data_IF_084602999182
#
_entry.id   IF_084602999182
#
_cell.length_a   1.000
_cell.length_b   1.000
_cell.length_c   1.000
_cell.angle_alpha   90.00
_cell.angle_beta   90.00
_cell.angle_gamma   90.00
#
_symmetry.space_group_name_H-M   'P 1'
#
loop_
_entity.id
_entity.type
_entity.pdbx_description
1 polymer ?
#
# COMPACT_ATOMS: atom_id res chain seq x y z
N UNK A 1 -23.02 -3.27 -18.49
CA UNK A 1 -22.26 -3.86 -19.60
C UNK A 1 -20.40 -2.78 -19.31
N UNK A 2 -20.37 -1.96 -20.10
CA UNK A 2 -19.49 -1.36 -20.18
C UNK A 2 -18.84 -0.54 -18.41
N UNK A 3 -20.20 -0.27 -17.97
CA UNK A 3 -19.88 0.16 -16.08
C UNK A 3 -19.33 -0.76 -15.49
N UNK A 4 -19.86 -2.35 -15.75
CA UNK A 4 -19.61 -2.96 -14.63
C UNK A 4 -18.06 -3.40 -14.98
N UNK A 5 -17.84 -3.65 -16.06
CA UNK A 5 -16.09 -3.59 -16.69
C UNK A 5 -15.26 -2.46 -15.87
N UNK A 6 -15.29 -1.38 -16.22
CA UNK A 6 -15.02 -0.81 -15.05
C UNK A 6 -14.50 -0.86 -14.02
N UNK A 7 -15.70 -1.17 -13.32
CA UNK A 7 -15.55 -1.22 -11.87
C UNK A 7 -14.61 -2.47 -11.62
N UNK A 8 -14.87 -3.65 -12.33
CA UNK A 8 -14.21 -5.12 -11.99
C UNK A 8 -12.71 -4.52 -12.05
N UNK A 9 -12.37 -4.03 -13.23
CA UNK A 9 -11.20 -3.33 -13.41
C UNK A 9 -10.44 -1.96 -12.18
N UNK A 10 -10.86 -1.88 -11.78
CA UNK A 10 -10.92 -0.92 -10.69
C UNK A 10 -10.33 -1.73 -9.52
N UNK A 11 -11.36 -2.79 -9.13
CA UNK A 11 -11.06 -3.46 -7.84
C UNK A 11 -9.86 -4.32 -7.94
N UNK A 12 -9.49 -4.64 -9.47
CA UNK A 12 -8.63 -5.59 -9.50
C UNK A 12 -7.32 -5.04 -9.34
N UNK A 13 -7.14 -3.85 -9.80
CA UNK A 13 -6.08 -2.61 -9.88
C UNK A 13 -5.90 -2.40 -8.34
N UNK A 14 -6.90 -2.09 -7.51
CA UNK A 14 -6.68 -1.51 -6.05
C UNK A 14 -5.77 -3.20 -5.47
N UNK A 15 -6.41 -4.36 -5.89
CA UNK A 15 -6.44 -5.58 -4.82
C UNK A 15 -4.26 -5.95 -5.60
N UNK A 16 -4.12 -5.31 -6.61
CA UNK A 16 -2.97 -6.01 -7.47
C UNK A 16 -1.97 -4.74 -6.31
N UNK A 17 -2.47 -3.64 -6.64
CA UNK A 17 -1.47 -2.58 -5.99
C UNK A 17 -1.43 -3.01 -4.22
N UNK A 18 -2.43 -3.20 -3.58
CA UNK A 18 -2.45 -3.81 -2.18
C UNK A 18 -1.51 -5.17 -1.76
N UNK A 19 -1.43 -5.85 -2.97
CA UNK A 19 -0.39 -7.02 -2.99
C UNK A 19 0.59 -6.84 -3.27
N UNK A 20 1.20 -5.89 -3.89
CA UNK A 20 2.54 -5.60 -4.39
C UNK A 20 3.00 -4.53 -3.12
N UNK A 21 2.21 -3.68 -2.32
CA UNK A 21 2.27 -2.71 -1.48
C UNK A 21 3.00 -3.69 -0.17
N UNK A 22 2.29 -4.60 0.21
CA UNK A 22 2.60 -5.52 1.14
C UNK A 22 3.78 -6.46 1.20
N UNK A 23 3.91 -6.86 -0.21
CA UNK A 23 5.00 -7.91 -0.90
C UNK A 23 6.55 -6.89 -0.76
N UNK A 24 5.92 -5.73 -0.76
CA UNK A 24 7.48 -4.49 -1.15
C UNK A 24 7.71 -4.30 0.41
N UNK A 25 6.66 -3.95 1.29
CA UNK A 25 7.33 -3.71 2.98
C UNK A 25 7.94 -4.90 3.03
N UNK A 26 7.20 -6.34 2.90
CA UNK A 26 7.64 -7.52 3.36
C UNK A 26 9.31 -7.85 2.97
N UNK A 27 9.80 -7.41 2.22
CA UNK A 27 10.81 -7.80 1.04
C UNK A 27 11.91 -6.93 1.73
N UNK A 28 11.60 -5.74 2.09
CA UNK A 28 12.47 -4.35 2.15
C UNK A 28 12.85 -4.72 3.84
N UNK A 29 11.48 -5.02 4.66
CA UNK A 29 11.62 -4.68 6.06
C UNK A 29 11.68 -6.28 6.73
N UNK A 30 10.95 -6.91 6.17
CA UNK A 30 10.93 -8.75 6.48
C UNK A 30 9.90 -8.49 7.80
N UNK A 31 9.94 -9.37 9.14
CA UNK A 31 9.48 -9.46 9.72
C UNK A 31 9.85 -8.10 11.12
N UNK A 32 10.68 -7.30 10.86
CA UNK A 32 10.66 -6.57 12.08
C UNK A 32 9.20 -5.11 11.54
N UNK A 33 8.49 -5.24 10.36
CA UNK A 33 7.81 -4.37 10.81
C UNK A 33 6.50 -4.93 10.37
N UNK A 34 5.33 -4.25 11.04
CA UNK A 34 4.21 -4.97 11.14
C UNK A 34 3.12 -4.01 10.40
N UNK A 35 3.07 -3.95 9.13
CA UNK A 35 2.15 -2.75 8.70
C UNK A 35 1.38 -3.47 7.14
N UNK A 36 0.36 -2.99 7.43
CA UNK A 36 -1.26 -3.81 6.83
C UNK A 36 -1.05 -2.12 5.53
N UNK A 37 -0.91 -2.80 4.29
CA UNK A 37 -1.81 -1.93 3.48
C UNK A 37 -3.13 -2.03 2.92
N UNK A 38 -4.18 -0.98 3.01
CA UNK A 38 -4.99 -1.01 2.19
C UNK A 38 -5.44 -0.04 1.40
N UNK A 39 -5.80 -0.34 0.32
CA UNK A 39 -5.70 0.13 -0.84
C UNK A 39 -7.76 0.52 -1.31
N UNK A 40 -8.09 1.53 -1.70
CA UNK A 40 -9.07 2.33 -1.88
C UNK A 40 -9.29 3.16 -2.76
N UNK A 41 -9.29 3.01 -4.31
CA UNK A 41 -9.62 4.22 -5.26
C UNK A 41 -8.00 4.66 -5.40
N UNK A 42 -7.40 3.91 -5.53
CA UNK A 42 -5.65 4.27 -5.60
C UNK A 42 -4.91 4.91 -4.20
N UNK A 43 -5.90 4.60 -3.40
CA UNK A 43 -5.64 5.45 -1.88
C UNK A 43 -4.71 4.77 -1.71
N UNK A 44 -3.73 4.58 -0.59
CA UNK A 44 -2.94 3.53 0.48
C UNK A 44 -3.07 3.88 1.69
N UNK A 45 -3.63 2.99 2.13
CA UNK A 45 -3.80 3.52 4.22
C UNK A 45 -2.68 2.66 4.62
N UNK A 46 -1.60 2.93 5.17
CA UNK A 46 -0.29 2.08 6.16
C UNK A 46 -0.90 2.51 7.01
N UNK A 47 -1.58 0.95 7.94
CA UNK A 47 -1.36 1.06 8.94
C UNK A 47 -0.05 0.18 9.99
N UNK A 48 -0.38 0.22 11.25
CA UNK A 48 0.25 -0.71 11.97
C UNK A 48 1.59 -0.51 12.92
N UNK A 49 2.37 -1.43 12.83
CA UNK A 49 3.57 -0.54 13.93
C UNK A 49 5.26 -0.78 13.10
N UNK A 50 6.06 0.58 13.19
CA UNK A 50 7.43 0.27 12.73
C UNK A 50 8.24 0.60 14.14
N UNK A 51 9.06 -0.38 14.12
CA UNK A 51 10.05 0.40 15.04
C UNK A 51 10.57 1.59 15.65
N UNK A 52 10.82 2.44 14.79
CA UNK A 52 11.13 3.92 14.45
C UNK A 52 10.99 4.50 13.72
N UNK A 53 10.91 6.32 13.81
CA UNK A 53 10.45 7.16 12.50
C UNK A 53 10.69 6.80 11.34
N UNK A 54 12.57 6.33 11.45
CA UNK A 54 12.95 6.19 10.33
C UNK A 54 12.16 5.14 9.30
N UNK A 55 12.36 4.12 10.05
CA UNK A 55 11.54 2.84 9.42
C UNK A 55 10.05 3.11 8.55
N UNK A 56 9.52 3.80 9.38
CA UNK A 56 8.17 4.63 8.80
C UNK A 56 7.99 5.53 8.05
N UNK A 57 9.14 5.92 7.84
CA UNK A 57 9.46 6.84 6.58
C UNK A 57 9.72 6.35 5.39
N UNK A 58 10.40 4.94 5.58
CA UNK A 58 11.20 4.16 4.39
C UNK A 58 10.06 3.52 3.69
N UNK A 59 9.07 2.85 5.02
CA UNK A 59 7.75 1.90 4.47
C UNK A 59 7.40 2.96 3.44
N UNK A 60 6.86 4.23 4.06
CA UNK A 60 6.20 5.21 2.74
C UNK A 60 6.58 5.05 1.63
N UNK A 61 8.09 5.85 1.66
CA UNK A 61 8.78 5.90 0.36
C UNK A 61 8.62 4.92 -0.49
N UNK A 62 9.25 3.80 0.10
CA UNK A 62 8.54 2.26 -0.65
C UNK A 62 7.37 1.79 -0.91
N UNK A 63 6.19 2.17 -0.55
CA UNK A 63 4.93 2.45 -1.24
C UNK A 63 4.55 3.77 -2.47
N UNK A 64 5.51 4.67 -2.03
CA UNK A 64 5.23 5.86 -3.04
C UNK A 64 5.86 5.11 -4.54
N UNK A 65 6.89 4.19 -4.59
CA UNK A 65 7.15 3.62 -5.92
C UNK A 65 6.25 3.32 -6.35
N UNK A 66 5.42 2.64 -6.15
CA UNK A 66 4.22 1.49 -6.96
C UNK A 66 3.93 2.25 -7.66
N UNK A 67 3.60 2.16 -9.13
CA UNK A 67 2.74 2.91 -9.92
C UNK A 67 0.80 2.84 -9.63
N UNK A 68 0.58 4.04 -10.04
CA UNK A 68 -0.81 4.43 -10.30
C UNK A 68 -1.54 5.01 -8.48
N UNK A 69 -0.88 5.40 -8.02
CA UNK A 69 -0.97 5.79 -6.64
C UNK A 69 -1.60 7.38 -6.75
N UNK A 70 -2.59 7.85 -6.37
CA UNK A 70 -2.71 8.64 -5.78
C UNK A 70 -2.58 9.73 -4.61
N UNK A 71 -2.77 9.03 -3.54
CA UNK A 71 -2.44 9.16 -1.95
C UNK A 71 -1.73 8.24 -1.25
N UNK A 72 -1.22 8.67 -0.35
CA UNK A 72 -0.26 7.04 0.58
C UNK A 72 -1.20 8.05 1.80
N UNK A 73 -1.69 7.62 2.66
CA UNK A 73 -2.09 8.12 4.43
C UNK A 73 -1.26 7.54 5.21
N UNK A 74 -0.21 7.58 6.11
CA UNK A 74 0.85 6.46 6.69
C UNK A 74 -0.21 6.99 7.83
N UNK A 75 -0.31 5.81 8.36
CA UNK A 75 -1.00 5.70 9.82
C UNK A 75 -0.15 4.70 10.75
N UNK A 76 1.36 4.55 9.83
CA UNK A 76 1.81 3.74 10.83
C UNK A 76 2.07 4.62 12.55
N UNK A 77 2.13 3.19 13.69
CA UNK A 77 2.55 3.76 15.05
C UNK A 77 3.44 3.68 15.43
#
# INVERSE_FOLDING_TARGET
AAADRRTVGTQVEDRTLQVKAESAIRESFGENVHVNATVYNRQILLTGEAPDDTTRAQVEARVSTLPNIRLIVNDIQ
#
